data_IF_444933050080
#
_entry.id   IF_444933050080
#
_cell.length_a   1.000
_cell.length_b   1.000
_cell.length_c   1.000
_cell.angle_alpha   90.00
_cell.angle_beta   90.00
_cell.angle_gamma   90.00
#
_symmetry.space_group_name_H-M   'P 1'
#
loop_
_entity.id
_entity.type
_entity.pdbx_description
1 polymer ?
#
# COMPACT_ATOMS: atom_id res chain seq x y z
N UNK A 1 -51.42 3.40 -4.77
CA UNK A 1 -50.84 2.69 -3.42
C UNK A 1 -49.37 1.68 -4.06
N UNK A 2 -49.51 1.41 -5.37
CA UNK A 2 -48.40 0.53 -5.93
C UNK A 2 -46.81 1.11 -5.84
N UNK A 3 -46.99 2.32 -6.55
CA UNK A 3 -46.13 3.50 -6.66
C UNK A 3 -45.24 3.91 -5.37
N UNK A 4 -46.43 4.11 -3.98
CA UNK A 4 -45.41 4.34 -2.75
C UNK A 4 -44.25 3.45 -2.75
N UNK A 5 -44.95 1.82 -2.65
CA UNK A 5 -44.23 0.55 -2.41
C UNK A 5 -43.05 0.46 -3.36
N UNK A 6 -43.08 0.79 -4.55
CA UNK A 6 -41.53 0.87 -5.32
C UNK A 6 -40.42 1.22 -4.73
N UNK A 7 -41.13 3.18 -4.64
CA UNK A 7 -40.22 3.91 -4.16
C UNK A 7 -39.23 3.07 -3.03
N UNK A 8 -40.14 2.82 -2.03
CA UNK A 8 -39.28 2.44 -0.71
C UNK A 8 -38.86 1.13 -0.67
N UNK A 9 -39.10 0.00 -1.89
CA UNK A 9 -38.67 -1.40 -2.09
C UNK A 9 -37.09 -0.75 -2.51
N UNK A 10 -36.88 0.30 -3.47
CA UNK A 10 -36.09 1.09 -4.49
C UNK A 10 -35.04 1.44 -3.30
N UNK A 11 -35.49 2.56 -2.69
CA UNK A 11 -34.30 2.75 -1.15
C UNK A 11 -33.88 1.81 -0.54
N UNK A 12 -34.55 0.97 0.46
CA UNK A 12 -34.46 -0.35 0.84
C UNK A 12 -32.89 -0.70 0.45
N UNK A 13 -33.36 -1.28 -1.02
CA UNK A 13 -32.33 -1.98 -1.69
C UNK A 13 -30.94 -1.00 -2.09
N UNK A 14 -31.10 0.40 -1.97
CA UNK A 14 -30.18 1.18 -2.07
C UNK A 14 -29.25 1.54 -0.77
N UNK A 15 -29.76 1.20 0.32
CA UNK A 15 -29.72 1.46 2.09
C UNK A 15 -28.51 -0.12 1.59
N UNK A 16 -29.45 -1.14 1.52
CA UNK A 16 -28.33 -2.50 1.79
C UNK A 16 -27.42 -2.29 1.04
N UNK A 17 -27.49 -2.01 -0.69
CA UNK A 17 -26.46 -1.35 -1.13
C UNK A 17 -24.92 -0.82 -0.46
N UNK A 18 -25.45 0.50 -0.07
CA UNK A 18 -24.58 1.21 0.69
C UNK A 18 -23.57 0.24 1.86
N UNK A 19 -24.70 -0.24 2.65
CA UNK A 19 -24.33 -0.95 4.00
C UNK A 19 -23.15 -1.84 3.61
N UNK A 20 -23.32 -2.90 2.71
CA UNK A 20 -22.46 -3.57 2.27
C UNK A 20 -20.99 -3.05 1.83
N UNK A 21 -21.37 -1.90 1.47
CA UNK A 21 -19.60 -0.79 0.81
C UNK A 21 -18.59 -0.76 1.91
N UNK A 22 -19.67 -0.67 3.34
CA UNK A 22 -18.61 -0.12 4.45
C UNK A 22 -18.07 -1.46 5.18
N UNK A 23 -17.86 -2.76 4.61
CA UNK A 23 -17.02 -3.84 4.98
C UNK A 23 -15.82 -4.03 4.47
N UNK A 24 -15.46 -3.13 3.49
CA UNK A 24 -14.40 -2.97 2.58
C UNK A 24 -13.21 -1.86 3.02
N UNK A 25 -12.59 -1.69 4.02
CA UNK A 25 -11.83 -0.86 4.74
C UNK A 25 -11.05 -1.71 5.48
N UNK A 26 -10.42 -2.47 5.43
CA UNK A 26 -9.24 -2.85 6.47
C UNK A 26 -8.67 -4.37 5.83
N UNK A 27 -8.14 -4.12 4.71
CA UNK A 27 -7.03 -4.87 4.06
C UNK A 27 -5.80 -4.66 4.77
N UNK A 28 -5.50 -4.87 5.83
CA UNK A 28 -3.80 -4.92 6.22
C UNK A 28 -3.19 -6.55 5.50
N UNK A 29 -3.03 -6.19 4.66
CA UNK A 29 -2.17 -6.60 3.08
C UNK A 29 -0.92 -6.26 3.97
N UNK A 30 -0.30 -6.71 4.84
CA UNK A 30 1.34 -7.20 5.46
C UNK A 30 1.45 -8.33 5.01
N UNK A 31 2.04 -8.57 3.36
CA UNK A 31 2.70 -9.89 3.19
C UNK A 31 3.79 -9.98 4.19
N UNK A 32 3.24 -10.83 5.31
CA UNK A 32 4.54 -11.26 6.18
C UNK A 32 5.29 -12.50 5.69
N UNK A 33 6.28 -11.89 5.45
CA UNK A 33 7.73 -13.12 4.27
C UNK A 33 8.08 -13.28 6.64
N UNK A 34 7.65 -14.93 6.40
CA UNK A 34 8.12 -15.06 7.97
C UNK A 34 9.12 -16.09 7.58
N UNK A 35 10.76 -15.40 7.73
CA UNK A 35 12.27 -16.39 6.96
C UNK A 35 12.24 -17.87 8.46
N UNK A 36 11.91 -18.67 8.47
CA UNK A 36 12.22 -19.92 9.83
C UNK A 36 13.55 -19.79 9.48
N UNK A 37 14.37 -18.66 10.79
CA UNK A 37 15.29 -18.89 11.66
C UNK A 37 15.46 -18.77 13.09
N UNK A 38 14.70 -20.01 13.94
CA UNK A 38 14.84 -19.63 14.99
C UNK A 38 14.87 -18.70 16.06
N UNK A 39 14.04 -17.92 16.04
CA UNK A 39 14.05 -17.21 17.59
C UNK A 39 13.07 -16.15 17.69
N UNK A 40 11.78 -16.56 18.61
CA UNK A 40 10.75 -15.99 19.03
C UNK A 40 10.50 -14.19 18.61
N UNK A 41 9.45 -13.60 17.92
CA UNK A 41 9.30 -12.68 17.83
C UNK A 41 8.51 -12.34 16.63
N UNK A 42 7.14 -12.44 16.58
CA UNK A 42 6.56 -12.06 15.22
C UNK A 42 6.63 -9.95 15.96
N UNK A 43 7.49 -9.45 15.58
CA UNK A 43 7.64 -8.00 15.71
C UNK A 43 6.49 -7.40 15.00
N UNK A 44 5.55 -7.09 15.95
CA UNK A 44 4.75 -5.64 15.11
C UNK A 44 5.50 -4.99 14.49
N UNK A 45 4.77 -4.14 13.10
CA UNK A 45 5.49 -3.55 11.83
C UNK A 45 6.45 -2.20 12.93
N UNK A 46 7.61 -3.00 12.70
CA UNK A 46 8.72 -2.04 12.60
C UNK A 46 8.56 -0.67 11.71
N UNK A 47 8.17 0.52 11.49
CA UNK A 47 7.84 1.29 10.77
C UNK A 47 8.80 0.94 9.45
N UNK A 48 9.27 0.15 8.41
CA UNK A 48 9.95 -0.02 7.07
C UNK A 48 10.34 0.90 6.72
N UNK A 49 11.33 1.93 7.02
CA UNK A 49 11.74 3.15 6.25
C UNK A 49 12.28 2.38 4.90
N UNK A 50 12.50 2.40 3.89
CA UNK A 50 13.30 2.13 2.52
C UNK A 50 13.99 3.01 1.43
N UNK A 51 14.50 3.15 1.28
CA UNK A 51 15.32 4.34 0.26
C UNK A 51 16.04 3.03 -0.85
N UNK A 52 15.40 2.70 -2.19
CA UNK A 52 15.88 2.57 -3.28
C UNK A 52 16.90 3.34 -4.21
N UNK A 53 17.88 3.33 -4.16
CA UNK A 53 18.72 4.76 -4.41
C UNK A 53 19.35 4.44 -5.92
N UNK A 54 19.46 4.71 -6.83
CA UNK A 54 20.50 5.09 -8.23
C UNK A 54 20.05 3.72 -9.25
N UNK A 55 18.54 3.46 -9.36
CA UNK A 55 18.12 2.48 -10.04
C UNK A 55 17.55 3.40 -11.85
N UNK A 56 16.82 2.05 -12.31
CA UNK A 56 16.02 2.71 -13.23
C UNK A 56 14.60 2.54 -12.66
N UNK A 57 13.54 3.32 -12.83
CA UNK A 57 12.43 2.54 -12.43
C UNK A 57 11.99 2.50 -13.30
N UNK A 58 11.08 1.14 -13.59
CA UNK A 58 10.48 0.87 -14.94
C UNK A 58 8.94 0.65 -14.93
N UNK A 59 8.07 1.83 -15.56
CA UNK A 59 6.31 2.01 -15.25
C UNK A 59 5.96 1.07 -16.53
N UNK A 60 5.06 0.31 -17.16
CA UNK A 60 4.56 0.15 -17.88
C UNK A 60 4.43 1.32 -19.43
N UNK A 61 4.17 2.59 -18.75
CA UNK A 61 4.59 3.64 -19.77
C UNK A 61 6.00 4.67 -20.29
N UNK A 62 6.72 4.66 -19.29
CA UNK A 62 7.73 5.05 -19.12
C UNK A 62 9.21 4.62 -17.85
N UNK A 63 10.03 4.81 -18.46
CA UNK A 63 11.52 4.95 -17.63
C UNK A 63 12.05 5.36 -16.91
N UNK A 64 12.31 6.17 -15.84
CA UNK A 64 13.23 6.99 -15.73
C UNK A 64 14.12 6.47 -14.20
N UNK A 65 15.29 7.40 -14.49
CA UNK A 65 16.23 7.46 -13.21
C UNK A 65 15.85 8.11 -11.96
N UNK A 66 15.50 7.38 -10.96
CA UNK A 66 14.95 7.89 -10.13
C UNK A 66 15.19 7.09 -8.56
N UNK A 67 15.11 7.38 -7.25
CA UNK A 67 15.37 6.69 -6.06
C UNK A 67 13.70 6.44 -5.40
N UNK A 68 13.30 5.54 -5.12
CA UNK A 68 12.04 5.30 -4.34
C UNK A 68 12.18 5.07 -2.96
N UNK A 69 11.21 5.70 -2.35
CA UNK A 69 10.93 5.93 -0.71
C UNK A 69 9.51 5.24 -0.56
N UNK A 70 10.15 3.99 -0.11
CA UNK A 70 9.13 3.32 0.63
C UNK A 70 8.71 3.57 2.40
N UNK A 71 8.00 3.24 2.83
CA UNK A 71 7.25 3.33 4.32
C UNK A 71 6.27 2.61 4.18
N UNK A 72 5.80 1.49 5.31
CA UNK A 72 4.94 0.90 6.20
C UNK A 72 4.47 0.04 4.82
N UNK A 73 5.28 -0.43 3.69
CA UNK A 73 5.06 -1.13 2.79
C UNK A 73 4.45 -0.40 1.26
N UNK A 74 4.11 0.97 1.59
CA UNK A 74 3.74 1.70 0.63
C UNK A 74 4.74 2.59 -0.10
N UNK A 75 4.88 2.76 -1.46
CA UNK A 75 5.46 4.15 -2.34
C UNK A 75 5.24 5.10 -2.05
N UNK A 76 6.08 6.26 -1.47
CA UNK A 76 5.68 7.19 -0.71
C UNK A 76 6.17 8.34 -1.73
N UNK A 77 7.32 8.16 -1.95
CA UNK A 77 8.08 9.13 -3.28
C UNK A 77 8.73 8.66 -4.28
N UNK A 78 8.60 9.20 -5.34
CA UNK A 78 9.48 8.47 -6.54
C UNK A 78 10.11 9.95 -7.00
N UNK A 79 11.26 10.00 -6.85
CA UNK A 79 11.97 11.23 -7.70
C UNK A 79 13.61 10.90 -7.53
N UNK A 80 14.49 11.40 -8.28
CA UNK A 80 15.90 11.41 -8.19
C UNK A 80 16.43 12.55 -7.01
N UNK A 81 17.42 11.79 -6.59
CA UNK A 81 18.18 12.08 -5.58
C UNK A 81 17.42 12.69 -4.23
N UNK A 82 16.79 11.84 -3.58
CA UNK A 82 16.01 11.33 -2.02
C UNK A 82 17.15 11.75 -0.86
N UNK A 83 16.64 12.06 -0.42
CA UNK A 83 17.55 11.94 1.05
C UNK A 83 16.58 11.43 2.40
N UNK A 84 17.53 10.53 3.28
CA UNK A 84 16.51 10.42 4.43
C UNK A 84 17.62 10.22 5.81
N UNK A 85 16.59 10.38 6.58
CA UNK A 85 17.64 9.83 7.97
C UNK A 85 18.38 9.35 7.70
N UNK A 86 19.26 8.83 9.25
CA UNK A 86 19.72 7.38 9.59
C UNK A 86 18.56 6.30 10.16
N UNK A 87 17.74 6.92 10.02
CA UNK A 87 16.76 5.68 10.54
C UNK A 87 16.14 5.02 8.83
N UNK A 88 16.38 5.08 8.11
CA UNK A 88 15.92 4.64 6.49
C UNK A 88 17.12 3.85 6.46
N UNK A 89 16.74 2.38 5.75
CA UNK A 89 17.32 1.39 5.35
C UNK A 89 17.61 1.62 3.60
N UNK A 90 19.11 1.81 3.12
CA UNK A 90 19.22 2.54 1.40
C UNK A 90 19.77 1.32 1.24
N UNK A 91 19.03 0.61 -0.04
CA UNK A 91 19.56 -0.27 -0.76
C UNK A 91 19.54 0.60 -2.29
N UNK A 92 21.21 0.17 -2.76
CA UNK A 92 21.71 0.36 -4.25
C UNK A 92 21.27 -0.39 -4.84
N UNK A 93 20.24 0.48 -5.86
CA UNK A 93 20.03 -0.24 -7.16
C UNK A 93 20.91 0.22 -8.33
N UNK A 94 22.02 0.73 -8.67
CA UNK A 94 22.84 1.09 -9.39
C UNK A 94 23.10 -0.19 -10.37
N UNK A 95 22.86 0.21 -11.93
CA UNK A 95 22.83 -1.00 -12.54
C UNK A 95 21.94 -1.71 -12.51
N UNK A 96 20.85 -2.00 -11.86
CA UNK A 96 19.71 -2.60 -11.69
C UNK A 96 18.41 -1.64 -12.31
#
# INVERSE_FOLDING_TARGET
>A
MAEQRFKTLHFISLLLLCALSFQISESNQTSEFCYNGESAGCRSPTTSKILIKGGIVVNAHHQEVADVYVEDGFIVLVQSKIKVGDDVIVIDATGK
#
